data_IF_747061988959
#
_entry.id   IF_747061988959
#
_cell.length_a   1.000
_cell.length_b   1.000
_cell.length_c   1.000
_cell.angle_alpha   90.00
_cell.angle_beta   90.00
_cell.angle_gamma   90.00
#
_symmetry.space_group_name_H-M   'P 1'
#
loop_
_entity.id
_entity.type
_entity.pdbx_description
1 polymer ?
#
# COMPACT_ATOMS: atom_id res chain seq x y z
N UNK A 1 -15.27 4.88 -16.43
CA UNK A 1 -15.74 5.40 -14.62
C UNK A 1 -16.62 3.50 -14.20
N UNK A 2 -17.81 3.20 -14.78
CA UNK A 2 -18.55 2.04 -14.69
C UNK A 2 -18.07 0.58 -14.76
N UNK A 3 -17.04 0.65 -15.07
CA UNK A 3 -16.12 -0.48 -15.53
C UNK A 3 -14.93 -0.98 -14.77
N UNK A 4 -14.64 0.02 -14.36
CA UNK A 4 -13.98 0.24 -12.86
C UNK A 4 -14.36 -0.09 -11.85
N UNK A 5 -15.88 0.64 -11.52
CA UNK A 5 -16.60 0.15 -10.36
C UNK A 5 -16.99 -0.99 -10.99
N UNK A 6 -17.55 -1.45 -12.14
CA UNK A 6 -18.24 -2.67 -11.66
C UNK A 6 -16.66 -4.01 -11.51
N UNK A 7 -15.41 -4.02 -11.96
CA UNK A 7 -14.60 -4.79 -11.14
C UNK A 7 -13.86 -4.61 -9.78
N UNK A 8 -13.87 -3.31 -9.17
CA UNK A 8 -13.90 -3.40 -7.76
C UNK A 8 -15.10 -4.07 -6.69
N UNK A 9 -16.26 -3.78 -7.46
CA UNK A 9 -17.52 -5.06 -6.67
C UNK A 9 -17.09 -6.64 -7.17
N UNK A 10 -16.76 -6.23 -8.01
CA UNK A 10 -16.79 -8.40 -8.04
C UNK A 10 -15.49 -8.85 -7.69
N UNK A 11 -14.47 -7.96 -7.52
CA UNK A 11 -13.04 -8.80 -6.71
C UNK A 11 -13.33 -8.01 -4.93
N UNK A 12 -14.16 -7.55 -4.67
CA UNK A 12 -14.03 -7.20 -3.53
C UNK A 12 -14.78 -8.25 -3.06
N UNK A 13 -16.17 -8.76 -3.62
CA UNK A 13 -17.20 -9.75 -3.36
C UNK A 13 -16.63 -10.91 -3.22
N UNK A 14 -15.27 -11.04 -3.74
CA UNK A 14 -14.27 -12.14 -3.73
C UNK A 14 -13.60 -12.33 -2.56
N UNK A 15 -12.81 -11.69 -2.65
CA UNK A 15 -12.02 -11.39 -1.26
C UNK A 15 -12.88 -11.02 0.26
N UNK A 16 -14.10 -10.60 0.14
CA UNK A 16 -15.12 -10.42 1.15
C UNK A 16 -15.48 -11.67 1.73
N UNK A 17 -15.97 -12.69 0.15
CA UNK A 17 -15.80 -14.27 0.38
C UNK A 17 -15.19 -15.44 0.60
N UNK A 18 -13.92 -14.98 1.22
CA UNK A 18 -12.45 -16.03 1.93
C UNK A 18 -13.41 -16.38 3.26
N UNK A 19 -12.80 -17.51 3.68
CA UNK A 19 -12.95 -17.56 5.09
C UNK A 19 -11.98 -16.85 5.95
N UNK A 20 -12.01 -16.76 6.94
CA UNK A 20 -11.10 -15.45 8.21
C UNK A 20 -9.81 -16.34 8.48
N UNK A 21 -9.64 -17.82 8.54
CA UNK A 21 -9.00 -18.13 8.51
C UNK A 21 -7.60 -18.25 7.43
N UNK A 22 -8.58 -18.20 6.31
CA UNK A 22 -7.50 -18.19 4.75
C UNK A 22 -7.34 -16.51 4.57
N UNK A 23 -8.02 -15.77 5.06
CA UNK A 23 -7.51 -14.21 4.89
C UNK A 23 -6.12 -14.28 5.71
N UNK A 24 -6.49 -15.01 7.35
CA UNK A 24 -5.27 -14.92 8.18
C UNK A 24 -4.11 -15.02 7.87
N UNK A 25 -4.25 -16.47 7.35
CA UNK A 25 -3.19 -17.17 6.54
C UNK A 25 -2.53 -17.07 5.44
N UNK A 26 -3.12 -16.44 4.82
CA UNK A 26 -2.18 -15.30 3.65
C UNK A 26 -1.88 -14.03 3.86
N UNK A 27 -2.62 -13.51 4.40
CA UNK A 27 -1.71 -12.20 5.52
C UNK A 27 -0.60 -12.22 6.05
N UNK A 28 -0.15 -13.36 6.94
CA UNK A 28 0.69 -14.18 7.38
C UNK A 28 1.89 -14.25 6.28
N UNK A 29 1.82 -15.29 5.15
CA UNK A 29 2.33 -15.44 4.35
C UNK A 29 2.81 -14.63 3.64
N UNK A 30 2.03 -13.49 3.45
CA UNK A 30 2.61 -12.25 2.76
C UNK A 30 3.43 -11.52 3.51
N UNK A 31 3.14 -11.32 5.08
CA UNK A 31 4.16 -10.31 5.91
C UNK A 31 5.42 -10.84 6.37
N UNK A 32 5.24 -12.49 5.86
CA UNK A 32 6.86 -13.44 6.36
C UNK A 32 7.58 -13.23 5.05
N UNK A 33 7.17 -13.01 4.12
CA UNK A 33 8.00 -13.17 2.59
C UNK A 33 8.43 -11.33 2.62
N UNK A 34 7.53 -10.05 2.73
CA UNK A 34 7.75 -9.14 3.12
C UNK A 34 9.00 -8.71 4.24
N UNK A 35 9.09 -9.33 5.02
CA UNK A 35 10.57 -9.31 6.01
C UNK A 35 11.47 -9.79 6.01
N UNK A 36 11.53 -11.19 5.21
CA UNK A 36 12.80 -11.74 4.19
C UNK A 36 13.28 -11.00 3.15
N UNK A 37 12.18 -10.29 2.69
CA UNK A 37 13.15 -9.20 1.50
C UNK A 37 14.19 -8.60 1.94
N UNK A 38 15.28 -8.18 1.14
CA UNK A 38 15.88 -6.80 1.22
C UNK A 38 15.59 -5.25 0.94
N UNK A 39 14.10 -5.43 0.50
CA UNK A 39 13.63 -4.55 0.39
C UNK A 39 12.83 -3.93 1.75
N UNK A 40 12.63 -4.93 2.60
CA UNK A 40 12.45 -4.38 4.08
C UNK A 40 13.73 -4.25 4.70
N UNK A 41 14.57 -4.98 4.92
CA UNK A 41 15.84 -4.63 5.43
C UNK A 41 16.39 -3.58 5.56
N UNK A 42 16.61 -3.02 3.90
CA UNK A 42 17.20 -1.66 3.50
C UNK A 42 16.36 -0.64 4.21
N UNK A 43 15.12 -0.83 4.70
CA UNK A 43 13.98 0.57 4.85
C UNK A 43 13.90 1.08 6.37
N UNK A 44 14.34 2.64 6.52
CA UNK A 44 14.50 2.57 7.61
C UNK A 44 12.78 2.98 8.31
N UNK A 45 12.02 3.46 7.05
CA UNK A 45 10.85 3.53 7.14
C UNK A 45 10.14 3.18 6.68
N UNK A 46 8.77 2.67 7.43
CA UNK A 46 7.84 1.77 6.84
C UNK A 46 6.37 2.63 7.00
N UNK A 47 5.80 3.07 6.13
CA UNK A 47 4.55 3.91 5.49
C UNK A 47 3.36 2.59 5.34
N UNK A 48 2.82 2.23 6.29
CA UNK A 48 1.89 1.07 6.55
C UNK A 48 0.39 1.48 6.46
N UNK A 49 -0.57 0.74 5.81
CA UNK A 49 -2.07 0.74 6.22
C UNK A 49 -2.72 0.36 7.37
N UNK A 50 -3.72 0.93 7.87
CA UNK A 50 -3.83 0.27 9.48
C UNK A 50 -5.92 -0.62 7.98
N UNK A 51 -5.11 -2.00 8.09
CA UNK A 51 -6.09 -2.74 7.47
C UNK A 51 -7.59 -3.07 7.85
N UNK A 52 -8.18 -2.55 6.73
CA UNK A 52 -9.79 -2.40 6.88
C UNK A 52 -10.84 -3.97 6.50
N UNK A 53 -11.66 -4.58 7.12
CA UNK A 53 -12.57 -5.65 6.67
C UNK A 53 -11.81 -6.80 6.44
N UNK A 54 -11.32 -7.16 4.88
CA UNK A 54 -11.13 -8.19 4.30
C UNK A 54 -9.86 -7.71 3.69
N UNK A 55 -8.99 -6.55 3.88
CA UNK A 55 -7.40 -6.40 3.63
C UNK A 55 -6.82 -7.38 4.12
N UNK A 56 -5.71 -7.69 3.49
CA UNK A 56 -4.56 -7.92 3.94
C UNK A 56 -4.21 -7.47 5.39
N UNK A 57 -3.90 -8.11 6.11
CA UNK A 57 -3.64 -7.71 7.96
C UNK A 57 -2.48 -7.08 7.89
N UNK A 58 -1.96 -6.40 8.12
CA UNK A 58 -0.44 -5.22 8.31
C UNK A 58 0.06 -5.15 9.69
N UNK A 59 -0.76 -6.26 10.62
CA UNK A 59 -0.58 -5.76 11.89
C UNK A 59 0.77 -6.44 12.62
N UNK A 60 1.25 -7.33 11.91
CA UNK A 60 2.44 -8.48 12.17
C UNK A 60 3.59 -7.76 11.67
N UNK A 61 3.62 -6.96 10.31
CA UNK A 61 4.43 -6.29 10.03
C UNK A 61 4.24 -5.00 10.91
N UNK A 62 4.10 -4.61 11.31
CA UNK A 62 3.94 -3.22 12.01
C UNK A 62 4.60 -3.36 12.94
N UNK A 63 4.08 -4.14 13.94
CA UNK A 63 5.10 -4.92 15.25
C UNK A 63 6.27 -5.37 14.88
N UNK A 64 6.30 -5.86 13.50
CA UNK A 64 7.52 -6.59 13.46
C UNK A 64 8.69 -5.40 13.16
N UNK A 65 7.90 -4.36 12.57
CA UNK A 65 9.15 -2.84 12.22
C UNK A 65 9.45 -2.35 13.47
N UNK A 66 8.42 -2.23 14.24
CA UNK A 66 8.70 -1.55 15.28
C UNK A 66 9.64 -2.57 15.91
N UNK A 67 9.86 -3.66 16.36
CA UNK A 67 10.72 -4.50 17.06
C UNK A 67 12.17 -4.17 16.53
N UNK A 68 12.11 -4.37 15.40
CA UNK A 68 13.25 -4.23 14.39
C UNK A 68 13.82 -2.85 14.43
N UNK A 69 13.25 -1.51 15.27
CA UNK A 69 13.87 -0.27 15.04
C UNK A 69 13.43 0.49 14.60
N UNK A 70 12.26 -0.39 13.45
CA UNK A 70 12.26 0.68 12.47
C UNK A 70 11.25 2.08 12.63
N UNK A 71 11.72 2.83 11.79
CA UNK A 71 9.76 4.24 12.47
C UNK A 71 8.86 3.40 11.47
N UNK A 72 7.52 4.01 12.14
CA UNK A 72 6.53 2.97 11.38
C UNK A 72 5.44 4.61 11.27
N UNK A 73 4.76 4.38 10.18
CA UNK A 73 3.87 5.54 10.54
C UNK A 73 2.56 5.17 9.65
N UNK A 74 0.94 5.64 9.55
CA UNK A 74 0.18 5.17 9.38
C UNK A 74 -0.52 6.00 8.70
N UNK A 75 -1.47 6.25 7.96
CA UNK A 75 -2.56 7.11 7.74
C UNK A 75 -3.71 7.33 8.21
N UNK A 76 -4.04 8.70 8.43
CA UNK A 76 -5.28 9.83 8.93
C UNK A 76 -5.50 10.60 7.90
N UNK A 77 -7.05 10.33 7.80
CA UNK A 77 -7.70 11.13 7.21
C UNK A 77 -8.33 12.34 7.46
N UNK A 78 -8.10 13.72 6.79
CA UNK A 78 -8.87 14.96 7.47
C UNK A 78 -9.31 15.65 5.89
N UNK A 79 -10.84 15.63 6.05
CA UNK A 79 -11.42 16.06 4.86
C UNK A 79 -11.12 15.26 3.47
N UNK A 80 -10.50 15.64 2.70
CA UNK A 80 -10.44 15.20 1.18
C UNK A 80 -8.58 14.92 1.29
N UNK A 81 -8.10 15.45 2.68
CA UNK A 81 -6.47 14.77 2.33
C UNK A 81 -6.32 13.63 3.21
N UNK A 82 -4.83 13.01 3.48
CA UNK A 82 -4.50 11.98 3.71
C UNK A 82 -2.99 12.19 4.01
N UNK A 83 -2.45 12.18 5.36
CA UNK A 83 -1.34 12.68 5.96
C UNK A 83 -0.92 10.79 6.79
N UNK A 84 0.37 10.63 7.12
CA UNK A 84 0.87 9.63 7.78
C UNK A 84 1.32 9.95 9.03
N UNK A 85 0.91 9.46 9.79
CA UNK A 85 1.42 10.10 11.06
C UNK A 85 2.34 8.35 11.85
N UNK A 86 3.28 9.16 12.78
CA UNK A 86 3.97 8.29 13.56
C UNK A 86 3.12 7.43 14.49
N UNK A 87 3.31 6.21 14.85
CA UNK A 87 2.73 4.90 14.99
C UNK A 87 3.97 4.27 15.68
N UNK A 88 3.71 4.14 17.29
CA UNK A 88 4.87 3.46 18.33
C UNK A 88 3.85 2.03 18.72
N UNK A 89 3.49 1.96 18.37
CA UNK A 89 2.41 0.61 18.84
C UNK A 89 0.85 0.95 18.36
N UNK A 90 0.23 -0.75 17.97
CA UNK A 90 -1.36 -0.90 17.72
C UNK A 90 -2.37 -0.30 18.39
N UNK A 91 -1.86 -0.11 20.06
CA UNK A 91 -2.58 0.70 21.09
C UNK A 91 -2.71 2.28 20.57
N UNK A 92 -1.42 2.80 19.77
CA UNK A 92 -2.00 4.39 19.30
C UNK A 92 -2.85 4.75 18.74
N UNK A 93 -3.76 3.11 18.08
CA UNK A 93 -4.56 3.52 17.01
C UNK A 93 -6.22 4.14 17.67
N UNK A 94 -6.71 4.91 17.31
CA UNK A 94 -7.93 5.17 17.41
C UNK A 94 -9.30 5.17 16.28
N UNK A 95 -10.47 5.06 16.84
CA UNK A 95 -11.32 5.11 15.59
C UNK A 95 -11.13 6.06 14.34
N UNK A 96 -11.28 6.22 13.80
CA UNK A 96 -11.05 7.25 12.93
C UNK A 96 -12.41 7.41 11.78
N UNK A 97 -11.85 8.30 10.42
CA UNK A 97 -12.46 8.07 9.21
C UNK A 97 -13.31 6.36 9.23
N UNK A 98 -14.60 6.56 8.68
CA UNK A 98 -14.97 5.52 8.16
C UNK A 98 -14.94 4.34 9.48
N UNK A 99 -14.98 4.33 10.79
CA UNK A 99 -14.58 3.13 11.37
C UNK A 99 -12.85 2.64 11.30
N UNK A 100 -12.31 3.11 9.80
CA UNK A 100 -10.85 3.05 10.50
C UNK A 100 -10.28 3.51 11.37
N UNK A 101 -8.84 2.62 11.93
CA UNK A 101 -8.27 2.80 13.24
C UNK A 101 -6.95 3.54 12.44
N UNK A 102 -6.73 4.71 13.04
CA UNK A 102 -6.09 5.83 12.35
C UNK A 102 -5.24 6.45 14.06
N UNK A 103 -3.44 6.87 13.43
CA UNK A 103 -3.29 7.23 14.62
C UNK A 103 -3.48 8.11 15.29
N UNK A 104 -3.29 7.95 16.87
CA UNK A 104 -3.94 9.43 17.37
C UNK A 104 -2.49 10.06 17.44
N UNK A 105 -1.11 10.20 17.52
CA UNK A 105 -0.03 11.17 17.50
C UNK A 105 -0.18 11.95 16.65
N UNK A 106 0.53 12.97 16.96
CA UNK A 106 0.40 14.71 16.17
C UNK A 106 2.10 14.26 15.02
N UNK A 107 2.80 13.62 15.06
CA UNK A 107 3.90 13.29 14.75
C UNK A 107 3.82 12.86 13.23
N UNK A 108 3.99 14.09 12.12
CA UNK A 108 3.89 13.81 11.01
C UNK A 108 5.05 12.96 10.24
N UNK A 109 4.49 12.25 9.17
CA UNK A 109 6.11 11.74 8.39
C UNK A 109 6.61 13.19 7.83
N UNK A 110 7.78 13.29 7.92
CA UNK A 110 8.57 14.24 7.21
C UNK A 110 10.05 12.98 6.37
N UNK A 111 9.84 13.65 5.35
CA UNK A 111 10.96 12.82 4.59
C UNK A 111 12.04 14.18 4.08
N UNK A 112 11.80 15.43 4.46
CA UNK A 112 13.04 15.98 3.94
C UNK A 112 14.06 16.01 4.86
N UNK A 113 14.23 15.48 5.59
CA UNK A 113 15.60 15.36 6.65
C UNK A 113 16.22 14.31 5.80
N UNK A 114 16.40 13.69 5.56
CA UNK A 114 17.38 12.50 4.99
C UNK A 114 17.87 11.53 3.44
N UNK A 115 18.13 11.20 2.94
CA UNK A 115 17.93 9.97 2.15
C UNK A 115 17.90 8.80 2.89
N UNK A 116 16.89 8.46 3.21
CA UNK A 116 16.06 7.39 4.53
C UNK A 116 15.22 6.37 3.21
N UNK A 117 15.83 5.16 3.29
CA UNK A 117 14.90 4.51 2.92
C UNK A 117 13.74 4.36 3.19
N UNK A 118 12.69 4.44 2.35
CA UNK A 118 11.65 4.46 2.91
C UNK A 118 10.30 3.66 2.25
N UNK A 119 9.54 2.72 2.69
CA UNK A 119 8.57 1.44 1.88
C UNK A 119 7.62 2.07 2.18
N UNK A 120 6.61 2.15 0.77
CA UNK A 120 5.01 2.29 1.26
C UNK A 120 4.45 1.34 0.93
N UNK A 121 3.76 0.38 1.92
CA UNK A 121 2.44 -0.11 1.57
C UNK A 121 1.23 0.47 1.24
N UNK A 122 0.67 0.08 -0.16
CA UNK A 122 -0.44 0.80 -0.93
C UNK A 122 -1.44 -0.61 -0.92
N UNK A 123 -2.90 -0.10 -0.42
CA UNK A 123 -3.86 -1.06 -0.14
C UNK A 123 -4.71 -0.69 -1.34
N UNK A 124 -5.42 -1.53 -2.40
CA UNK A 124 -6.06 -1.30 -3.07
C UNK A 124 -7.15 -2.69 -3.46
N UNK A 125 -8.26 -2.39 -4.34
CA UNK A 125 -9.51 -3.56 -4.73
C UNK A 125 -9.06 -4.70 -5.81
N UNK A 126 -8.15 -4.05 -6.20
CA UNK A 126 -8.22 -4.66 -7.83
C UNK A 126 -6.79 -4.03 -8.86
N UNK A 127 -5.81 -5.18 -8.68
CA UNK A 127 -4.67 -4.73 -9.38
C UNK A 127 -4.44 -5.99 -10.78
N UNK A 128 -3.41 -5.05 -11.67
CA UNK A 128 -2.98 -6.46 -12.91
C UNK A 128 -1.53 -6.30 -13.08
N UNK A 129 -1.21 -7.43 -13.97
CA UNK A 129 0.04 -7.70 -13.90
C UNK A 129 0.86 -6.55 -14.45
N UNK A 130 0.58 -5.59 -15.13
CA UNK A 130 1.37 -4.12 -14.96
C UNK A 130 1.36 -3.24 -14.02
N UNK A 131 0.92 -3.69 -13.08
CA UNK A 131 0.53 -2.99 -11.74
C UNK A 131 -0.01 -1.50 -11.76
N UNK A 132 -1.21 -1.80 -12.90
CA UNK A 132 -2.05 -0.78 -12.37
C UNK A 132 -3.26 -1.28 -11.37
N UNK A 133 -3.98 -0.24 -10.62
CA UNK A 133 -4.45 -0.76 -9.40
C UNK A 133 -5.60 0.43 -9.65
N UNK A 134 -6.70 -0.35 -9.05
CA UNK A 134 -8.08 0.49 -8.80
C UNK A 134 -8.05 0.07 -6.94
N UNK A 135 -8.48 1.73 -7.05
CA UNK A 135 -8.52 1.76 -5.13
C UNK A 135 -9.72 1.59 -5.10
N UNK A 136 -10.13 2.25 -3.81
CA UNK A 136 -11.52 2.17 -3.31
C UNK A 136 -12.04 3.72 -3.72
N UNK A 137 -11.56 4.40 -4.76
CA UNK A 137 -12.36 5.70 -5.44
C UNK A 137 -12.59 7.04 -4.34
N UNK A 138 -11.56 7.21 -3.82
CA UNK A 138 -11.51 8.56 -2.80
C UNK A 138 -10.21 9.11 -3.51
N UNK A 139 -9.00 8.22 -3.96
CA UNK A 139 -8.12 8.82 -4.07
C UNK A 139 -6.98 9.28 -3.32
N UNK A 140 -6.58 8.93 -2.25
CA UNK A 140 -6.15 9.76 -0.95
C UNK A 140 -4.55 9.29 -1.52
N UNK A 141 -4.44 8.17 -2.08
CA UNK A 141 -2.65 7.97 -1.92
C UNK A 141 -2.52 8.28 -3.28
N UNK A 142 -3.56 8.69 -4.39
CA UNK A 142 -2.41 9.04 -5.56
C UNK A 142 -2.20 10.52 -5.64
N UNK A 143 -3.26 11.32 -4.48
CA UNK A 143 -2.77 12.59 -4.34
C UNK A 143 -1.61 12.47 -3.52
N UNK A 144 -1.64 11.65 -2.43
CA UNK A 144 -0.51 11.90 -1.07
C UNK A 144 0.90 11.45 -2.06
N UNK A 145 0.70 10.79 -3.14
CA UNK A 145 2.02 10.25 -3.98
C UNK A 145 2.73 11.50 -4.48
N UNK A 146 1.19 11.86 -5.67
CA UNK A 146 1.49 13.62 -6.01
C UNK A 146 2.10 14.20 -5.53
N UNK A 147 1.73 14.91 -4.18
CA UNK A 147 2.53 16.02 -2.96
C UNK A 147 3.46 15.56 -2.68
N UNK A 148 4.03 14.66 -2.47
CA UNK A 148 5.35 14.24 -1.99
C UNK A 148 6.25 14.14 -3.25
N UNK A 149 5.97 13.56 -4.43
CA UNK A 149 6.86 14.08 -5.02
C UNK A 149 7.30 15.35 -5.50
N UNK A 150 5.77 16.03 -5.39
CA UNK A 150 6.14 17.77 -5.97
C UNK A 150 7.23 18.25 -5.02
N UNK A 151 7.40 17.84 -3.24
CA UNK A 151 8.47 17.96 -2.35
C UNK A 151 9.83 17.23 -2.61
N UNK A 152 9.89 16.27 -3.72
CA UNK A 152 10.90 15.61 -4.16
C UNK A 152 11.44 14.50 -3.40
N UNK A 153 10.26 14.29 -2.88
CA UNK A 153 10.47 13.21 -1.41
C UNK A 153 9.82 11.77 -2.53
N UNK A 154 11.33 10.81 -2.37
CA UNK A 154 10.95 9.21 -3.51
C UNK A 154 10.62 8.26 -2.17
N UNK A 155 9.58 7.69 -2.44
CA UNK A 155 9.38 6.54 -1.68
C UNK A 155 9.31 5.06 -2.78
N UNK A 156 9.55 3.99 -2.03
CA UNK A 156 9.26 2.56 -2.58
C UNK A 156 8.12 1.96 -2.52
N UNK A 157 7.06 1.90 -3.19
CA UNK A 157 5.64 2.00 -3.41
C UNK A 157 5.64 0.21 -3.66
N UNK A 158 4.82 -0.46 -2.40
CA UNK A 158 4.71 -1.70 -2.37
C UNK A 158 3.49 -2.48 -2.55
N UNK A 159 2.59 -2.56 -3.56
CA UNK A 159 0.90 -3.21 -3.54
C UNK A 159 0.91 -4.40 -2.56
N UNK A 160 0.54 -4.39 -1.64
CA UNK A 160 0.03 -5.95 -0.69
C UNK A 160 -1.35 -5.96 -1.29
N UNK A 161 -1.82 -7.47 -1.74
CA UNK A 161 -2.55 -7.65 -1.88
C UNK A 161 -3.19 -9.67 -1.92
N UNK A 162 -4.27 -10.24 -2.09
CA UNK A 162 -3.94 -11.65 -2.36
C UNK A 162 -4.22 -11.71 -3.51
N UNK A 163 -3.95 -12.99 -4.10
CA UNK A 163 -3.74 -13.35 -5.80
C UNK A 163 -5.36 -13.35 -6.09
N UNK A 164 -6.07 -13.57 -5.59
CA UNK A 164 -7.29 -13.42 -6.12
C UNK A 164 -7.90 -11.82 -6.62
N UNK A 165 -7.15 -11.25 -6.11
CA UNK A 165 -7.09 -9.27 -6.72
C UNK A 165 -6.25 -9.11 -7.99
N UNK A 166 -5.45 -10.11 -8.27
CA UNK A 166 -4.94 -9.68 -9.36
C UNK A 166 -5.30 -9.89 -10.75
N UNK A 167 -5.53 -9.55 -11.80
CA UNK A 167 -5.93 -9.62 -12.88
C UNK A 167 -4.71 -9.73 -14.41
N UNK A 168 -5.19 -9.74 -15.47
CA UNK A 168 -4.40 -9.97 -16.26
C UNK A 168 -4.30 -8.62 -17.23
N UNK A 169 -5.56 -7.63 -16.44
CA UNK A 169 -5.30 -6.39 -17.35
C UNK A 169 -6.20 -5.61 -16.79
N UNK A 170 -6.36 -4.30 -16.40
CA UNK A 170 -7.56 -3.85 -15.64
C UNK A 170 -7.79 -2.05 -15.98
N UNK A 171 -8.93 -1.43 -16.67
CA UNK A 171 -8.81 -0.40 -16.79
C UNK A 171 -7.96 0.58 -16.07
N UNK A 172 -7.42 1.59 -16.63
CA UNK A 172 -6.48 2.48 -16.01
C UNK A 172 -6.43 3.95 -16.42
N UNK A 173 -6.12 5.36 -15.72
CA UNK A 173 -6.25 6.56 -16.08
C UNK A 173 -4.20 7.12 -16.16
N UNK A 174 -4.06 8.07 -16.97
CA UNK A 174 -2.81 8.20 -16.74
C UNK A 174 -2.52 8.69 -15.83
N UNK A 175 -2.83 9.36 -14.84
CA UNK A 175 -2.90 10.05 -13.83
C UNK A 175 -3.11 9.01 -12.50
N UNK A 176 -3.43 7.79 -12.60
CA UNK A 176 -3.14 6.59 -11.68
C UNK A 176 -2.25 6.17 -10.87
N UNK A 177 -1.69 6.75 -10.22
CA UNK A 177 -0.51 5.80 -9.50
C UNK A 177 -0.20 4.48 -9.10
N UNK A 178 0.70 3.56 -9.59
CA UNK A 178 1.25 2.59 -9.45
C UNK A 178 2.12 2.02 -8.97
N UNK A 179 1.79 1.18 -8.34
CA UNK A 179 2.91 0.58 -7.41
C UNK A 179 3.88 -0.12 -8.17
N UNK A 180 5.59 0.29 -7.51
CA UNK A 180 6.40 -0.38 -7.84
C UNK A 180 6.67 -1.67 -8.18
N UNK A 181 6.38 -2.14 -7.56
CA UNK A 181 5.92 -4.08 -6.85
C UNK A 181 4.45 -4.33 -6.33
N UNK A 182 3.90 -5.12 -6.88
CA UNK A 182 2.92 -6.15 -5.67
C UNK A 182 3.87 -7.21 -5.46
N UNK A 183 3.19 -7.49 -4.05
CA UNK A 183 3.34 -8.79 -3.36
C UNK A 183 1.87 -9.30 -2.98
N UNK A 184 1.70 -10.71 -3.41
CA UNK A 184 0.94 -11.91 -2.98
C UNK A 184 1.24 -13.14 -2.01
N UNK A 185 0.19 -13.80 -1.84
CA UNK A 185 0.47 -14.94 -0.78
C UNK A 185 1.55 -15.72 -1.78
N UNK A 186 1.15 -15.52 -3.11
CA UNK A 186 1.81 -16.85 -3.85
C UNK A 186 3.35 -15.98 -4.63
N UNK A 187 3.39 -14.70 -4.97
CA UNK A 187 4.59 -14.20 -5.53
C UNK A 187 4.57 -12.85 -5.38
N UNK A 188 6.35 -12.54 -5.58
CA UNK A 188 6.06 -11.06 -5.87
C UNK A 188 6.78 -10.39 -6.91
N UNK A 189 6.02 -9.30 -7.95
CA UNK A 189 6.06 -9.02 -9.14
C UNK A 189 6.39 -7.84 -9.28
N UNK A 190 7.70 -7.00 -9.62
CA UNK A 190 8.31 -5.83 -9.82
C UNK A 190 7.54 -5.16 -11.05
N UNK A 191 7.24 -3.92 -10.75
CA UNK A 191 6.70 -3.51 -12.20
C UNK A 191 8.12 -2.37 -12.88
N UNK A 192 7.90 -3.18 -14.15
CA UNK A 192 9.01 -2.63 -14.80
C UNK A 192 8.40 -1.11 -15.40
N UNK A 193 8.87 0.02 -15.08
CA UNK A 193 8.86 1.25 -16.33
C UNK A 193 9.62 1.05 -17.36
N UNK A 194 9.03 0.41 -18.06
CA UNK A 194 9.57 0.29 -19.83
C UNK A 194 8.33 1.52 -20.23
N UNK A 195 8.87 2.29 -19.92
CA UNK A 195 8.31 3.76 -20.69
C UNK A 195 8.12 2.85 -22.14
N UNK A 196 7.31 2.74 -22.92
CA UNK A 196 6.33 2.87 -24.47
C UNK A 196 6.86 3.86 -24.71
N UNK A 197 8.58 3.90 -25.53
CA UNK A 197 9.06 4.99 -26.18
C UNK A 197 10.03 5.86 -26.18
N UNK A 198 11.31 5.71 -25.76
CA UNK A 198 12.47 6.27 -25.88
C UNK A 198 13.64 5.07 -26.43
N UNK A 199 13.33 5.26 -27.94
CA UNK A 199 14.66 4.29 -28.65
C UNK A 199 15.32 5.67 -28.69
N UNK A 200 16.72 5.36 -27.87
CA UNK A 200 17.66 6.12 -27.68
C UNK A 200 18.24 6.31 -29.16
N UNK A 201 18.23 7.31 -30.11
CA UNK A 201 19.40 7.32 -31.05
C UNK A 201 20.77 7.57 -30.59
N UNK A 202 21.67 6.81 -31.63
CA UNK A 202 23.42 6.97 -31.02
C UNK A 202 23.83 8.25 -31.15
#
# INVERSE_FOLDING_TARGET
>A
MEEKRALRKQILALRDAMLVEEREEKSRRIMEKLVSMPLYDQSDIILAYVNYRSEVNTTDLVNRALADGKRVFAPKVSGETMEFYRLNGMEDLREGYKGIREPASEGIFDAGAAMVHTLMLMPGAVFDEKCHRIGYGKGFYDRYLKHISEKGISVYTLAVCYECQVLSEIPFEKHDVRPRAILTETRFRTCSDRADGERNRP
#
